data_IF_269509022174
#
_entry.id   IF_269509022174
#
_cell.length_a   1.000
_cell.length_b   1.000
_cell.length_c   1.000
_cell.angle_alpha   90.00
_cell.angle_beta   90.00
_cell.angle_gamma   90.00
#
_symmetry.space_group_name_H-M   'P 1'
#
loop_
_entity.id
_entity.type
_entity.pdbx_description
1 polymer ?
#
# COMPACT_ATOMS: atom_id res chain seq x y z
N UNK A 1 -35.08 45.09 -20.38
CA UNK A 1 -35.88 43.90 -20.13
C UNK A 1 -34.70 42.60 -20.41
N UNK A 2 -34.11 42.22 -19.29
CA UNK A 2 -32.82 41.06 -19.63
C UNK A 2 -33.86 39.84 -20.54
N UNK A 3 -32.41 39.39 -21.10
CA UNK A 3 -33.30 38.23 -21.88
C UNK A 3 -32.98 36.85 -20.83
N UNK A 4 -34.15 36.55 -20.23
CA UNK A 4 -33.72 35.32 -19.10
C UNK A 4 -33.29 34.15 -19.99
N UNK A 5 -32.70 33.65 -19.26
CA UNK A 5 -32.16 32.79 -19.68
C UNK A 5 -32.78 31.18 -19.29
N UNK A 6 -33.19 31.28 -20.33
CA UNK A 6 -34.43 29.74 -20.62
C UNK A 6 -33.64 28.54 -20.46
N UNK A 7 -34.25 28.35 -18.73
CA UNK A 7 -33.43 27.18 -18.43
C UNK A 7 -33.85 25.61 -18.56
N UNK A 8 -32.85 25.14 -19.74
CA UNK A 8 -33.28 24.02 -20.60
C UNK A 8 -33.56 22.92 -19.20
N UNK A 9 -34.62 22.73 -18.73
CA UNK A 9 -35.21 21.61 -17.86
C UNK A 9 -35.61 20.21 -17.92
N UNK A 10 -34.60 18.67 -17.73
CA UNK A 10 -34.64 17.88 -18.48
C UNK A 10 -35.50 16.55 -17.52
N UNK A 11 -36.65 15.55 -17.55
CA UNK A 11 -37.43 14.98 -16.61
C UNK A 11 -36.60 13.58 -16.46
N UNK A 12 -35.89 13.01 -15.73
CA UNK A 12 -35.43 11.82 -15.56
C UNK A 12 -35.74 10.88 -14.78
N UNK A 13 -36.59 9.82 -15.69
CA UNK A 13 -37.05 8.88 -14.31
C UNK A 13 -36.19 7.10 -14.52
N UNK A 14 -36.53 6.85 -13.71
CA UNK A 14 -35.59 5.14 -13.11
C UNK A 14 -36.27 4.56 -12.20
N UNK A 15 -36.21 2.84 -12.17
CA UNK A 15 -37.10 2.17 -11.37
C UNK A 15 -35.89 2.04 -10.35
N UNK A 16 -36.01 2.10 -9.06
CA UNK A 16 -35.21 1.95 -7.89
C UNK A 16 -36.24 0.59 -7.19
N UNK A 17 -35.88 -0.68 -7.62
CA UNK A 17 -36.36 -1.57 -7.12
C UNK A 17 -36.18 -2.81 -6.01
N UNK A 18 -34.63 -1.70 -5.30
CA UNK A 18 -34.11 -2.59 -4.69
C UNK A 18 -33.37 -1.63 -3.32
N UNK A 19 -32.88 -2.33 -2.53
CA UNK A 19 -32.06 -1.27 -1.08
C UNK A 19 -31.00 -0.88 -1.80
N UNK A 20 -30.30 -1.30 -3.13
CA UNK A 20 -29.11 -0.73 -3.37
C UNK A 20 -29.58 0.73 -3.62
N UNK A 21 -28.64 1.47 -3.12
CA UNK A 21 -28.06 3.09 -3.40
C UNK A 21 -27.77 3.37 -4.63
N UNK A 22 -28.70 4.39 -4.80
CA UNK A 22 -28.44 4.74 -6.16
C UNK A 22 -27.02 5.04 -7.11
N UNK A 23 -25.98 5.19 -6.31
CA UNK A 23 -24.76 5.23 -6.48
C UNK A 23 -24.44 6.54 -7.36
N UNK A 24 -24.94 7.99 -6.40
CA UNK A 24 -24.55 9.58 -6.67
C UNK A 24 -24.11 9.65 -5.13
N UNK A 25 -23.42 10.52 -5.35
CA UNK A 25 -23.54 11.67 -3.80
C UNK A 25 -24.39 12.97 -4.39
N UNK A 26 -24.56 13.85 -3.18
CA UNK A 26 -25.45 15.35 -3.58
C UNK A 26 -24.05 16.24 -2.55
N UNK A 27 -24.19 17.68 -3.14
CA UNK A 27 -24.21 18.83 -2.57
C UNK A 27 -24.87 19.92 -2.90
N UNK A 28 -24.51 20.67 -1.76
CA UNK A 28 -25.06 22.18 -2.31
C UNK A 28 -23.75 22.56 -2.69
N UNK A 29 -24.43 24.07 -4.01
CA UNK A 29 -23.65 24.74 -4.12
C UNK A 29 -23.90 26.43 -3.70
N UNK A 30 -23.23 27.12 -3.89
CA UNK A 30 -23.23 28.41 -2.69
C UNK A 30 -23.99 29.32 -3.04
N UNK A 31 -25.05 28.96 -4.11
CA UNK A 31 -26.68 29.44 -4.49
C UNK A 31 -27.82 28.66 -3.28
N UNK A 32 -27.61 27.51 -2.73
CA UNK A 32 -27.90 26.38 -2.02
C UNK A 32 -29.04 25.43 -3.22
N UNK A 33 -28.76 25.10 -4.22
CA UNK A 33 -28.99 24.20 -5.74
C UNK A 33 -27.94 23.19 -4.78
N UNK A 34 -28.79 21.86 -4.94
CA UNK A 34 -28.17 20.40 -5.03
C UNK A 34 -27.93 20.15 -6.25
N UNK A 35 -26.90 19.78 -6.46
CA UNK A 35 -25.89 19.00 -7.71
C UNK A 35 -25.47 17.98 -7.56
N UNK A 36 -25.78 17.17 -8.21
CA UNK A 36 -24.88 15.73 -8.03
C UNK A 36 -23.13 15.96 -8.12
N UNK A 37 -22.49 15.71 -6.92
CA UNK A 37 -21.20 15.78 -6.79
C UNK A 37 -20.27 14.48 -7.33
N UNK A 38 -20.84 13.42 -7.21
CA UNK A 38 -20.32 12.58 -7.94
C UNK A 38 -21.19 11.19 -8.57
N UNK A 39 -20.84 10.31 -9.17
CA UNK A 39 -21.39 9.03 -9.63
C UNK A 39 -20.80 7.67 -9.61
N UNK A 40 -20.75 7.04 -8.31
CA UNK A 40 -19.95 5.96 -8.36
C UNK A 40 -20.18 4.54 -9.09
N UNK A 41 -19.00 4.02 -9.38
CA UNK A 41 -18.88 3.00 -10.51
C UNK A 41 -19.59 1.77 -10.54
N UNK A 42 -20.50 0.91 -11.45
CA UNK A 42 -20.99 -0.03 -10.95
C UNK A 42 -22.38 0.11 -10.61
N UNK A 43 -22.79 1.58 -9.86
CA UNK A 43 -24.24 2.07 -8.71
C UNK A 43 -25.34 1.96 -10.26
N UNK A 44 -26.63 2.21 -9.60
CA UNK A 44 -27.68 2.08 -10.33
C UNK A 44 -27.85 3.22 -11.10
N UNK A 45 -27.48 4.52 -11.66
CA UNK A 45 -27.43 5.73 -12.13
C UNK A 45 -26.10 5.78 -12.70
N UNK A 46 -25.30 5.20 -12.91
CA UNK A 46 -24.07 4.83 -13.79
C UNK A 46 -24.47 3.65 -14.64
N UNK A 47 -25.27 2.35 -14.08
CA UNK A 47 -25.48 1.39 -14.72
C UNK A 47 -26.72 1.96 -16.64
N UNK A 48 -27.16 2.67 -15.69
CA UNK A 48 -27.97 3.38 -16.56
C UNK A 48 -27.62 5.16 -17.33
N UNK A 49 -27.10 5.65 -17.14
CA UNK A 49 -26.35 7.13 -17.56
C UNK A 49 -27.17 8.31 -17.74
N UNK A 50 -27.93 7.69 -16.57
CA UNK A 50 -29.29 8.94 -16.59
C UNK A 50 -28.94 10.49 -16.21
N UNK A 51 -28.29 10.55 -15.16
CA UNK A 51 -27.12 11.58 -14.88
C UNK A 51 -26.26 11.18 -15.14
N UNK A 52 -25.58 13.12 -15.22
CA UNK A 52 -24.13 13.03 -15.19
C UNK A 52 -23.49 14.23 -13.71
N UNK A 53 -22.08 14.00 -13.73
CA UNK A 53 -21.45 14.98 -12.00
C UNK A 53 -21.93 16.07 -13.08
N UNK A 54 -22.30 17.25 -12.11
CA UNK A 54 -22.47 18.59 -11.96
C UNK A 54 -24.12 18.65 -12.53
N UNK A 55 -24.86 17.75 -12.91
CA UNK A 55 -26.64 18.09 -13.05
C UNK A 55 -26.94 18.54 -11.93
N UNK A 56 -27.91 19.18 -12.03
CA UNK A 56 -28.24 20.13 -10.85
C UNK A 56 -30.22 19.84 -10.54
N UNK A 57 -30.32 19.03 -9.18
CA UNK A 57 -31.26 18.56 -8.95
C UNK A 57 -32.70 19.65 -8.37
N UNK A 58 -33.87 20.08 -9.08
CA UNK A 58 -34.92 20.98 -8.50
C UNK A 58 -35.93 20.25 -8.17
N UNK A 59 -36.52 19.08 -8.31
CA UNK A 59 -37.30 18.44 -7.82
C UNK A 59 -37.27 16.93 -7.80
N UNK A 60 -37.55 16.19 -6.82
CA UNK A 60 -37.83 14.86 -6.52
C UNK A 60 -38.83 14.29 -6.70
N UNK A 61 -39.74 13.30 -7.77
CA UNK A 61 -41.12 13.32 -7.38
C UNK A 61 -41.94 14.27 -7.38
N UNK A 62 -41.70 15.53 -7.84
CA UNK A 62 -42.87 16.47 -7.33
C UNK A 62 -42.08 17.28 -6.45
N UNK A 63 -41.49 16.82 -5.07
CA UNK A 63 -40.98 17.64 -4.03
C UNK A 63 -40.14 18.54 -4.64
N UNK A 64 -40.18 19.93 -4.17
CA UNK A 64 -39.10 20.37 -4.52
C UNK A 64 -38.09 20.31 -3.35
N UNK A 65 -36.42 20.58 -4.14
CA UNK A 65 -35.58 19.77 -3.42
C UNK A 65 -34.84 21.43 -2.65
N UNK A 66 -35.33 22.25 -2.76
CA UNK A 66 -35.20 23.66 -2.02
C UNK A 66 -35.30 24.22 -0.84
N UNK A 67 -34.46 24.50 0.26
CA UNK A 67 -34.49 24.23 1.32
C UNK A 67 -34.27 23.81 2.20
N UNK A 68 -34.25 21.99 1.31
CA UNK A 68 -33.98 20.83 2.18
C UNK A 68 -32.38 20.56 2.11
N UNK A 69 -32.13 20.06 3.57
CA UNK A 69 -30.76 19.88 4.20
C UNK A 69 -30.32 18.48 2.97
N UNK A 70 -28.74 18.35 2.81
CA UNK A 70 -28.35 16.70 1.91
C UNK A 70 -28.88 16.01 2.70
N UNK A 71 -28.27 15.94 4.20
CA UNK A 71 -28.73 14.52 4.99
C UNK A 71 -30.59 13.99 4.99
N UNK A 72 -31.25 15.36 5.07
CA UNK A 72 -32.61 15.02 4.48
C UNK A 72 -33.05 14.67 3.08
N UNK A 73 -32.46 15.05 2.08
CA UNK A 73 -31.95 14.64 0.38
C UNK A 73 -31.74 13.04 0.52
N UNK A 74 -30.83 12.90 1.73
CA UNK A 74 -30.16 11.57 1.50
C UNK A 74 -30.91 10.22 2.15
N UNK A 75 -31.63 10.81 3.03
CA UNK A 75 -32.87 9.60 3.83
C UNK A 75 -33.93 9.87 2.61
N UNK A 76 -34.81 10.38 1.97
CA UNK A 76 -35.63 10.74 1.18
C UNK A 76 -35.29 9.63 0.11
N UNK A 77 -34.27 9.79 -0.62
CA UNK A 77 -33.49 8.96 -1.71
C UNK A 77 -33.49 7.58 -1.08
N UNK A 78 -32.64 7.44 0.06
CA UNK A 78 -32.59 5.80 0.56
C UNK A 78 -34.23 5.49 0.89
N UNK A 79 -34.96 6.14 1.30
CA UNK A 79 -36.78 5.36 1.75
C UNK A 79 -37.36 5.40 0.19
N UNK A 80 -37.27 5.83 -0.44
CA UNK A 80 -38.11 6.15 -1.73
C UNK A 80 -37.36 4.30 -2.73
N UNK A 81 -38.75 4.27 -2.92
CA UNK A 81 -38.38 2.48 -3.80
C UNK A 81 -39.77 2.82 -5.09
N UNK A 82 -39.36 1.82 -5.79
CA UNK A 82 -40.30 2.12 -6.99
C UNK A 82 -39.84 2.82 -8.37
N UNK A 83 -40.86 3.65 -9.20
CA UNK A 83 -40.66 5.06 -9.55
C UNK A 83 -40.10 6.29 -9.28
N UNK A 84 -39.05 6.70 -9.46
CA UNK A 84 -38.31 8.10 -9.03
C UNK A 84 -38.11 8.69 -10.42
N UNK A 85 -38.52 10.04 -10.32
CA UNK A 85 -38.15 10.95 -10.95
C UNK A 85 -38.01 12.30 -10.88
N UNK A 86 -36.55 12.38 -11.38
CA UNK A 86 -35.86 14.16 -11.35
C UNK A 86 -36.15 14.69 -11.96
N UNK A 87 -36.15 16.26 -11.40
CA UNK A 87 -36.36 17.24 -12.95
C UNK A 87 -34.82 17.73 -12.37
N UNK A 88 -34.36 17.69 -13.57
CA UNK A 88 -32.57 18.30 -13.47
C UNK A 88 -32.84 19.83 -14.28
N UNK A 89 -31.86 20.37 -14.03
CA UNK A 89 -30.92 21.08 -15.43
C UNK A 89 -29.90 20.63 -15.65
N UNK A 90 -29.23 19.85 -16.59
CA UNK A 90 -28.35 19.85 -17.15
C UNK A 90 -27.04 20.34 -16.48
N UNK A 91 -25.94 19.41 -16.66
CA UNK A 91 -25.14 20.46 -16.85
C UNK A 91 -23.91 20.55 -17.73
N UNK A 92 -24.00 21.31 -18.70
CA UNK A 92 -23.67 21.50 -20.13
C UNK A 92 -22.37 21.84 -19.91
N UNK A 93 -21.60 20.85 -19.37
CA UNK A 93 -20.25 21.03 -19.81
C UNK A 93 -20.19 20.00 -21.17
N UNK A 94 -19.28 20.53 -22.22
CA UNK A 94 -18.48 19.90 -23.34
C UNK A 94 -17.64 18.67 -22.89
N UNK A 95 -18.33 17.75 -23.45
CA UNK A 95 -17.29 16.82 -22.88
C UNK A 95 -16.14 16.64 -24.51
N UNK A 96 -15.21 17.49 -23.49
CA UNK A 96 -13.65 17.27 -24.43
C UNK A 96 -13.04 15.99 -24.51
N UNK A 97 -13.40 15.56 -25.90
CA UNK A 97 -13.41 14.38 -25.83
C UNK A 97 -11.33 14.43 -26.24
N UNK A 98 -11.04 13.14 -25.82
CA UNK A 98 -9.44 12.61 -25.85
C UNK A 98 -9.16 12.56 -26.76
N UNK A 99 -9.70 12.96 -28.03
CA UNK A 99 -8.92 12.69 -29.44
C UNK A 99 -7.67 13.51 -29.90
N UNK A 100 -6.60 12.72 -30.30
CA UNK A 100 -5.14 13.15 -30.75
C UNK A 100 -5.08 14.55 -31.30
N UNK A 101 -4.18 15.39 -30.05
CA UNK A 101 -3.72 16.45 -31.06
C UNK A 101 -2.14 16.43 -31.77
N UNK A 102 -2.13 16.21 -32.95
CA UNK A 102 -0.60 16.27 -33.65
C UNK A 102 -0.19 17.80 -33.35
N UNK A 103 1.34 17.89 -32.82
CA UNK A 103 2.15 18.75 -32.62
C UNK A 103 2.35 19.68 -33.90
N UNK A 104 1.67 20.81 -34.05
CA UNK A 104 2.06 21.75 -35.23
C UNK A 104 3.87 22.24 -35.18
N UNK A 105 4.05 22.10 -36.26
CA UNK A 105 5.39 22.40 -36.52
C UNK A 105 5.95 23.73 -36.73
N UNK A 106 6.90 24.29 -36.17
CA UNK A 106 7.09 25.85 -35.93
C UNK A 106 8.74 25.83 -35.91
N UNK A 107 9.41 26.24 -37.23
CA UNK A 107 11.14 26.52 -37.30
C UNK A 107 11.43 27.74 -36.66
N UNK A 108 12.31 27.95 -35.34
CA UNK A 108 13.81 28.81 -35.85
C UNK A 108 14.74 28.71 -34.78
N UNK A 109 15.79 28.82 -35.35
CA UNK A 109 16.72 29.19 -34.69
C UNK A 109 17.17 29.57 -32.99
N UNK A 110 18.31 29.27 -32.63
CA UNK A 110 19.00 29.75 -31.43
C UNK A 110 19.94 31.04 -31.73
N UNK A 111 20.30 31.84 -30.82
CA UNK A 111 22.00 31.54 -30.93
C UNK A 111 22.31 31.46 -29.60
N UNK A 112 23.67 31.13 -29.67
CA UNK A 112 24.65 30.47 -28.44
C UNK A 112 25.00 31.35 -27.24
N UNK A 113 25.01 30.60 -26.35
CA UNK A 113 26.13 31.50 -25.24
C UNK A 113 26.16 30.48 -23.65
N UNK A 114 27.41 29.77 -23.46
CA UNK A 114 28.68 29.55 -23.92
C UNK A 114 29.84 29.48 -22.75
N UNK A 115 29.20 29.10 -22.14
CA UNK A 115 30.73 29.00 -20.78
C UNK A 115 30.95 27.51 -20.60
N UNK A 116 31.94 26.99 -20.20
CA UNK A 116 32.21 25.47 -19.62
C UNK A 116 31.83 25.30 -18.27
N UNK A 117 31.84 24.29 -17.51
CA UNK A 117 32.87 22.44 -17.38
C UNK A 117 32.20 21.64 -16.47
N UNK A 118 32.02 20.51 -17.17
CA UNK A 118 33.19 19.45 -17.47
C UNK A 118 33.79 19.15 -15.84
N UNK A 119 33.69 17.86 -15.31
CA UNK A 119 34.01 16.15 -15.80
C UNK A 119 33.75 15.34 -14.64
N UNK A 120 33.45 14.18 -14.87
CA UNK A 120 33.67 12.98 -15.89
C UNK A 120 33.56 11.85 -14.77
N UNK A 121 33.03 10.78 -15.49
CA UNK A 121 32.32 9.95 -16.47
C UNK A 121 31.48 8.61 -16.28
N UNK A 122 30.96 8.07 -17.04
CA UNK A 122 30.80 6.78 -16.57
C UNK A 122 31.19 5.97 -18.52
N UNK A 123 31.82 4.87 -18.26
CA UNK A 123 32.29 4.10 -19.40
C UNK A 123 31.59 2.88 -19.81
N UNK A 124 31.30 2.88 -21.19
CA UNK A 124 30.95 2.16 -21.94
C UNK A 124 31.39 0.43 -22.34
N UNK A 125 30.37 0.19 -23.12
CA UNK A 125 31.03 -1.84 -23.56
C UNK A 125 29.88 -2.10 -24.61
N UNK A 126 29.92 -2.66 -25.71
CA UNK A 126 29.72 -2.47 -26.82
C UNK A 126 28.57 -3.55 -26.79
N UNK A 127 27.74 -3.64 -28.29
CA UNK A 127 26.89 -4.38 -28.43
C UNK A 127 26.93 -5.82 -29.03
N UNK A 128 26.18 -6.66 -29.10
CA UNK A 128 25.97 -8.14 -29.75
C UNK A 128 24.32 -8.36 -30.21
N UNK A 129 23.96 -8.15 -31.79
CA UNK A 129 23.50 -8.50 -33.07
C UNK A 129 22.37 -9.31 -32.58
N UNK A 130 20.61 -8.38 -33.18
CA UNK A 130 19.82 -9.50 -33.40
C UNK A 130 19.32 -9.99 -34.81
N UNK A 131 18.75 -11.38 -34.62
CA UNK A 131 18.47 -12.03 -35.52
C UNK A 131 16.96 -11.46 -36.27
N UNK A 132 16.25 -11.60 -37.45
CA UNK A 132 15.66 -11.04 -37.43
C UNK A 132 14.32 -12.64 -37.72
N UNK A 133 13.27 -11.92 -37.02
CA UNK A 133 12.17 -12.46 -36.51
C UNK A 133 10.79 -12.67 -38.07
N UNK A 134 10.59 -13.54 -38.50
CA UNK A 134 9.46 -13.43 -39.59
C UNK A 134 8.09 -13.35 -39.31
N UNK A 135 7.60 -12.43 -40.04
CA UNK A 135 6.19 -12.38 -39.60
C UNK A 135 4.84 -13.16 -40.31
N UNK A 136 4.28 -13.56 -39.47
CA UNK A 136 3.31 -14.65 -39.60
C UNK A 136 1.96 -13.85 -38.97
N UNK A 137 0.66 -13.36 -39.90
CA UNK A 137 -0.51 -12.66 -39.37
C UNK A 137 -1.45 -13.98 -39.01
N UNK A 138 -1.85 -13.70 -37.42
CA UNK A 138 -2.99 -14.48 -37.13
C UNK A 138 -3.89 -13.21 -36.98
N UNK A 139 -4.92 -13.87 -36.65
CA UNK A 139 -6.50 -13.18 -36.43
C UNK A 139 -6.24 -12.29 -35.27
N UNK A 140 -6.30 -11.14 -35.09
CA UNK A 140 -6.81 -10.05 -34.30
C UNK A 140 -7.79 -10.15 -33.26
N UNK A 141 -8.07 -11.20 -32.60
CA UNK A 141 -9.24 -10.66 -31.79
C UNK A 141 -8.72 -10.43 -29.95
N UNK A 142 -8.41 -9.33 -30.41
CA UNK A 142 -7.47 -8.47 -28.94
C UNK A 142 -8.96 -7.93 -28.54
N UNK A 143 -9.80 -8.27 -27.66
CA UNK A 143 -10.65 -7.90 -27.01
C UNK A 143 -9.93 -7.31 -25.73
N UNK A 144 -9.66 -6.31 -25.42
CA UNK A 144 -9.37 -5.52 -24.37
C UNK A 144 -10.03 -5.91 -23.07
N UNK A 145 -10.42 -6.74 -22.18
CA UNK A 145 -10.91 -6.78 -20.96
C UNK A 145 -9.63 -5.32 -20.08
N UNK A 146 -10.71 -4.96 -19.53
CA UNK A 146 -9.75 -3.66 -18.91
C UNK A 146 -9.18 -4.50 -18.02
N UNK A 147 -7.79 -3.79 -18.08
CA UNK A 147 -6.84 -4.22 -16.85
C UNK A 147 -7.39 -3.98 -15.30
N UNK A 148 -7.93 -5.23 -14.90
CA UNK A 148 -7.88 -4.72 -13.46
C UNK A 148 -6.93 -4.70 -12.35
N UNK A 149 -6.59 -3.00 -12.19
CA UNK A 149 -6.01 -3.07 -11.11
C UNK A 149 -6.08 -3.19 -9.61
N UNK A 150 -5.50 -4.15 -9.03
CA UNK A 150 -5.91 -4.38 -7.59
C UNK A 150 -4.46 -3.93 -6.75
N UNK A 151 -4.88 -3.65 -5.62
CA UNK A 151 -3.97 -2.73 -4.56
C UNK A 151 -3.71 -3.77 -3.26
N UNK A 152 -3.10 -3.89 -2.34
CA UNK A 152 -3.25 -4.22 -1.06
C UNK A 152 -3.20 -3.21 -0.40
N UNK A 153 -4.00 -3.32 0.55
CA UNK A 153 -3.76 -1.67 1.61
C UNK A 153 -2.88 -1.78 2.64
N UNK A 154 -2.20 -0.97 2.48
CA UNK A 154 -0.99 -0.72 3.66
C UNK A 154 -0.92 -0.26 5.06
N UNK A 155 -2.43 0.68 4.84
CA UNK A 155 -2.45 1.29 6.50
C UNK A 155 -3.98 0.56 6.46
N UNK A 156 -4.34 1.27 7.90
CA UNK A 156 -6.10 1.20 7.92
C UNK A 156 -6.84 2.43 7.55
N UNK A 157 -7.74 2.07 7.34
CA UNK A 157 -8.58 3.22 6.95
C UNK A 157 -10.30 3.27 7.43
N UNK A 158 -10.35 4.32 8.16
CA UNK A 158 -12.16 4.58 8.69
C UNK A 158 -13.04 5.52 8.85
N UNK A 159 -13.84 5.62 7.54
CA UNK A 159 -14.16 7.04 6.67
C UNK A 159 -14.89 7.39 7.73
N UNK A 160 -15.95 6.78 8.95
CA UNK A 160 -16.40 7.40 10.23
C UNK A 160 -15.49 8.46 10.90
N UNK A 161 -14.11 8.19 10.70
CA UNK A 161 -13.54 9.10 11.65
C UNK A 161 -12.88 10.23 10.81
N UNK A 162 -12.99 10.14 9.36
CA UNK A 162 -12.53 11.45 8.76
C UNK A 162 -13.45 12.07 8.10
N UNK A 163 -13.04 13.50 8.55
CA UNK A 163 -13.81 14.71 7.91
C UNK A 163 -13.50 15.48 6.56
N UNK A 164 -12.56 14.60 5.74
CA UNK A 164 -12.28 15.01 4.48
C UNK A 164 -13.13 14.09 3.64
N UNK A 165 -13.37 13.07 3.88
CA UNK A 165 -14.27 12.45 3.36
C UNK A 165 -15.69 13.00 2.43
N UNK A 166 -16.11 13.55 0.92
CA UNK A 166 -17.42 13.52 0.68
C UNK A 166 -18.27 13.10 0.93
N UNK A 167 -18.83 12.11 1.81
CA UNK A 167 -20.05 11.44 1.89
C UNK A 167 -19.46 9.68 2.74
N UNK A 168 -20.01 10.35 4.48
CA UNK A 168 -19.49 8.77 5.41
C UNK A 168 -20.09 7.68 4.59
N UNK A 169 -20.98 7.75 4.20
CA UNK A 169 -21.75 6.43 3.50
C UNK A 169 -21.04 5.69 2.60
N UNK A 170 -20.59 6.50 1.83
CA UNK A 170 -19.59 6.25 0.52
C UNK A 170 -18.35 5.53 0.72
N UNK A 171 -17.54 5.81 1.89
CA UNK A 171 -16.52 5.44 2.30
C UNK A 171 -16.51 4.16 2.95
N UNK A 172 -15.28 2.73 1.98
CA UNK A 172 -15.03 1.59 2.20
C UNK A 172 -14.05 1.72 3.56
N UNK A 173 -14.53 0.85 4.48
CA UNK A 173 -13.38 1.20 5.35
C UNK A 173 -12.73 -0.56 5.02
N UNK A 174 -11.30 0.10 5.41
CA UNK A 174 -10.20 -1.19 5.13
C UNK A 174 -9.35 -1.18 6.16
N UNK A 175 -8.65 -2.63 6.44
CA UNK A 175 -7.40 -2.67 7.03
C UNK A 175 -6.53 -2.60 6.31
N UNK A 176 -5.26 -3.09 7.05
CA UNK A 176 -4.03 -3.70 6.41
C UNK A 176 -4.04 -5.00 6.40
N UNK A 177 -3.63 -5.37 4.99
CA UNK A 177 -3.77 -6.36 4.45
C UNK A 177 -4.29 -6.67 3.30
N UNK A 178 -5.64 -5.77 3.55
CA UNK A 178 -7.12 -6.05 2.35
C UNK A 178 -6.71 -5.59 1.30
N UNK A 179 -7.13 -6.41 0.38
CA UNK A 179 -7.12 -6.30 -0.90
C UNK A 179 -8.40 -5.50 -1.62
N UNK A 180 -8.00 -4.36 -2.25
CA UNK A 180 -9.08 -3.75 -3.25
C UNK A 180 -8.76 -3.41 -4.84
N UNK A 181 -9.66 -4.05 -5.65
CA UNK A 181 -9.82 -3.56 -6.77
C UNK A 181 -10.33 -1.97 -7.20
N UNK A 182 -9.01 -1.32 -7.70
CA UNK A 182 -8.92 -0.30 -8.30
C UNK A 182 -9.83 -0.02 -9.56
N UNK A 183 -11.05 1.16 -9.46
CA UNK A 183 -11.63 0.91 -10.59
C UNK A 183 -11.97 2.24 -11.18
N UNK A 184 -11.56 3.24 -10.61
CA UNK A 184 -11.64 4.89 -11.41
C UNK A 184 -10.48 5.75 -10.24
N UNK A 185 -9.81 6.27 -10.99
CA UNK A 185 -8.36 7.02 -10.26
C UNK A 185 -8.81 8.46 -10.95
N UNK A 186 -9.78 9.07 -11.35
CA UNK A 186 -10.29 10.30 -12.20
C UNK A 186 -10.11 11.28 -10.83
N UNK A 187 -10.12 10.53 -9.90
CA UNK A 187 -10.57 12.25 -8.48
C UNK A 187 -9.04 12.10 -8.07
N UNK A 188 -8.01 13.23 -7.57
CA UNK A 188 -6.92 13.82 -7.32
C UNK A 188 -6.84 12.98 -5.96
N UNK A 189 -8.16 13.16 -4.89
CA UNK A 189 -8.24 12.72 -3.61
C UNK A 189 -8.82 11.64 -2.89
N UNK A 190 -9.92 11.42 -3.76
CA UNK A 190 -10.88 10.30 -3.54
C UNK A 190 -10.68 9.25 -5.18
N UNK A 191 -10.35 7.88 -4.80
CA UNK A 191 -10.17 7.14 -5.90
C UNK A 191 -11.36 6.30 -5.55
N UNK A 192 -12.10 5.47 -6.63
CA UNK A 192 -13.16 4.51 -6.33
C UNK A 192 -12.57 3.15 -6.84
N UNK A 193 -12.63 2.75 -5.49
CA UNK A 193 -12.96 1.48 -5.32
C UNK A 193 -13.62 0.21 -4.88
N UNK A 194 -12.98 -1.12 -4.29
CA UNK A 194 -13.74 -2.34 -4.22
C UNK A 194 -13.22 -3.04 -3.57
N UNK A 195 -13.49 -3.68 -2.45
CA UNK A 195 -12.44 -5.04 -1.48
C UNK A 195 -13.20 -6.08 -2.27
N UNK A 196 -12.14 -6.67 -2.61
CA UNK A 196 -12.36 -8.28 -3.64
C UNK A 196 -13.47 -8.89 -2.45
N UNK A 197 -13.38 -9.34 -1.46
CA UNK A 197 -14.20 -10.10 -0.63
C UNK A 197 -15.67 -9.63 -1.05
N UNK A 198 -16.04 -8.69 -1.52
CA UNK A 198 -17.44 -7.95 -1.07
C UNK A 198 -17.80 -7.98 -2.80
N UNK A 199 -18.72 -9.50 -3.11
CA UNK A 199 -19.72 -9.92 -3.53
C UNK A 199 -20.52 -8.80 -3.94
N UNK A 200 -21.13 -8.63 -5.47
CA UNK A 200 -21.89 -7.71 -6.22
C UNK A 200 -22.18 -6.07 -5.32
N UNK A 201 -21.07 -5.83 -4.49
CA UNK A 201 -20.64 -4.58 -3.83
C UNK A 201 -20.88 -3.36 -5.19
N UNK A 202 -21.06 -2.09 -5.26
CA UNK A 202 -21.21 -0.88 -5.83
C UNK A 202 -19.26 -0.16 -5.19
N UNK A 203 -18.87 -0.21 -5.95
CA UNK A 203 -17.75 1.65 -5.83
C UNK A 203 -17.74 2.16 -4.62
N UNK A 204 -16.80 2.43 -3.68
CA UNK A 204 -17.11 3.07 -2.59
C UNK A 204 -15.16 4.05 -2.67
N UNK A 205 -15.41 5.47 -2.22
CA UNK A 205 -14.55 6.14 -1.77
C UNK A 205 -13.51 5.08 -1.09
N UNK A 206 -11.91 5.88 -1.15
CA UNK A 206 -10.79 5.48 -0.82
C UNK A 206 -10.00 6.83 -1.11
N UNK A 207 -9.49 7.02 0.28
CA UNK A 207 -8.42 8.10 -0.28
C UNK A 207 -7.34 7.57 -1.46
N UNK A 208 -7.14 8.26 -2.22
CA UNK A 208 -5.84 8.42 -2.90
C UNK A 208 -4.38 8.51 -2.36
N UNK A 209 -3.50 7.89 -2.60
CA UNK A 209 -1.74 7.59 -2.33
C UNK A 209 -1.62 9.58 -1.86
N UNK A 210 -1.49 10.35 -2.75
CA UNK A 210 -1.31 11.87 -2.68
C UNK A 210 -2.09 12.42 -1.33
N UNK A 211 -3.66 11.54 -1.72
CA UNK A 211 -4.21 12.77 0.12
C UNK A 211 -3.55 11.66 1.24
N UNK A 212 -3.17 10.52 1.11
CA UNK A 212 -2.94 9.29 2.35
C UNK A 212 -1.23 9.90 2.58
N UNK A 213 -0.64 10.39 1.85
CA UNK A 213 0.55 10.94 2.21
C UNK A 213 0.80 12.13 2.45
N UNK A 214 -0.31 12.99 2.40
CA UNK A 214 -0.28 14.35 2.70
C UNK A 214 -0.99 14.07 4.26
N UNK A 215 -1.60 13.14 4.34
CA UNK A 215 -2.54 12.99 6.26
C UNK A 215 -1.09 12.27 6.97
N UNK A 216 -0.25 12.09 6.31
CA UNK A 216 0.85 11.25 7.19
C UNK A 216 2.03 12.07 7.31
N UNK A 217 1.89 13.09 6.15
CA UNK A 217 3.09 14.07 6.12
C UNK A 217 2.73 15.47 7.66
N UNK A 218 0.95 15.59 7.29
CA UNK A 218 0.24 16.73 8.51
C UNK A 218 0.90 16.02 10.33
N UNK A 219 0.46 14.74 10.15
CA UNK A 219 0.75 14.41 11.58
C UNK A 219 2.55 14.24 11.73
N UNK A 220 2.76 13.87 11.12
CA UNK A 220 4.60 14.44 11.20
C UNK A 220 4.63 15.55 11.91
N UNK A 221 4.10 16.66 11.24
CA UNK A 221 4.42 18.02 11.04
C UNK A 221 4.35 18.14 12.81
N UNK A 222 2.75 17.77 12.73
CA UNK A 222 2.62 17.71 14.40
C UNK A 222 2.77 17.56 15.29
N UNK A 223 3.52 15.78 15.59
CA UNK A 223 4.57 15.83 16.46
C UNK A 223 5.58 16.81 16.82
N UNK A 224 6.39 16.58 15.62
CA UNK A 224 7.70 17.61 15.71
C UNK A 224 7.23 18.79 16.76
N UNK A 225 5.87 19.39 16.61
CA UNK A 225 5.85 21.20 16.70
C UNK A 225 5.56 20.50 18.49
N UNK A 226 4.52 19.05 18.74
CA UNK A 226 4.28 19.36 20.32
C UNK A 226 5.73 18.79 20.75
N UNK A 227 7.06 17.65 20.28
CA UNK A 227 7.81 17.82 20.95
C UNK A 227 9.12 18.86 21.16
N UNK A 228 8.64 19.42 20.18
CA UNK A 228 9.76 21.01 20.41
C UNK A 228 8.64 21.92 21.26
N UNK A 229 7.60 21.79 21.38
CA UNK A 229 6.72 22.29 22.70
C UNK A 229 7.41 21.84 23.81
N UNK A 230 7.20 20.74 24.28
CA UNK A 230 7.40 19.85 25.21
C UNK A 230 8.82 20.16 25.35
N UNK A 231 10.20 20.77 24.90
CA UNK A 231 11.73 20.53 24.70
C UNK A 231 12.05 21.82 24.75
N UNK A 232 11.41 22.81 24.45
CA UNK A 232 12.10 24.44 24.97
C UNK A 232 11.38 25.27 25.66
N UNK A 233 12.19 25.87 26.50
CA UNK A 233 11.19 27.80 27.36
C UNK A 233 11.12 28.29 26.50
N UNK A 234 9.96 29.26 26.04
CA UNK A 234 9.91 30.38 26.10
C UNK A 234 10.88 31.43 24.82
N UNK A 235 10.02 31.65 23.92
CA UNK A 235 10.36 32.74 22.59
C UNK A 235 8.96 32.46 21.87
N UNK A 236 8.58 33.39 21.23
CA UNK A 236 7.26 33.04 20.36
C UNK A 236 8.01 33.76 19.14
N UNK A 237 7.30 33.20 17.58
CA UNK A 237 7.17 33.56 16.65
C UNK A 237 5.98 33.15 15.74
N UNK A 238 5.69 34.13 14.81
CA UNK A 238 4.34 34.20 14.51
C UNK A 238 3.79 32.92 13.82
N UNK A 239 2.54 32.70 14.17
CA UNK A 239 1.69 31.48 13.56
C UNK A 239 1.08 31.71 12.09
N UNK A 240 2.87 31.27 10.86
CA UNK A 240 2.66 30.72 9.55
C UNK A 240 0.77 30.15 9.02
N UNK A 241 0.05 30.58 8.55
CA UNK A 241 -0.61 29.50 7.85
C UNK A 241 -0.02 29.14 6.47
N UNK A 242 0.14 27.60 6.49
CA UNK A 242 0.03 27.02 5.31
C UNK A 242 -1.17 27.23 4.52
N UNK A 243 -1.26 27.61 3.67
CA UNK A 243 -2.19 27.47 2.38
C UNK A 243 -1.91 27.48 0.92
N UNK A 244 -0.75 27.13 0.92
CA UNK A 244 0.34 26.51 -0.34
C UNK A 244 -0.40 25.29 -1.00
N UNK A 245 0.42 25.08 -2.31
CA UNK A 245 0.15 23.64 -2.66
C UNK A 245 1.15 22.91 -2.24
N UNK A 246 1.05 21.94 -1.39
CA UNK A 246 2.29 20.65 -0.99
C UNK A 246 2.87 20.58 -2.55
N UNK A 247 3.86 20.48 -2.64
CA UNK A 247 4.98 19.57 -3.24
C UNK A 247 6.05 18.66 -3.04
N UNK A 248 6.02 17.80 -3.54
CA UNK A 248 7.10 16.56 -2.52
C UNK A 248 7.98 16.48 -2.64
N UNK A 249 8.48 17.35 -3.70
CA UNK A 249 10.11 16.99 -4.63
C UNK A 249 10.79 17.62 -3.87
N UNK A 250 11.01 18.06 -2.46
CA UNK A 250 12.38 18.90 -1.95
C UNK A 250 11.77 19.34 -0.17
N UNK A 251 11.89 18.18 0.21
CA UNK A 251 12.15 17.46 1.60
C UNK A 251 12.75 16.66 2.14
N UNK A 252 14.10 16.12 2.50
CA UNK A 252 15.05 15.40 2.57
C UNK A 252 14.26 14.60 3.96
N UNK A 253 12.91 15.45 5.03
CA UNK A 253 12.27 14.38 5.81
C UNK A 253 11.63 13.20 5.37
N UNK A 254 10.96 13.30 3.61
CA UNK A 254 10.48 12.44 3.22
C UNK A 254 11.19 10.91 3.03
N UNK A 255 12.50 11.20 2.92
CA UNK A 255 13.41 9.97 2.06
C UNK A 255 13.37 9.40 3.34
N UNK A 256 12.94 9.80 4.70
CA UNK A 256 13.35 9.08 5.77
C UNK A 256 11.40 8.77 5.98
N UNK A 257 10.51 9.24 5.21
CA UNK A 257 9.17 8.64 6.35
C UNK A 257 8.71 7.21 5.06
N UNK A 258 8.71 6.42 5.39
CA UNK A 258 8.08 5.18 5.18
C UNK A 258 6.71 5.19 4.41
N UNK A 259 6.51 5.69 3.32
CA UNK A 259 5.02 6.23 3.06
C UNK A 259 4.02 5.45 2.70
N UNK A 260 3.45 4.52 3.73
CA UNK A 260 2.81 3.59 3.82
C UNK A 260 1.02 3.71 2.98
N UNK A 261 1.15 3.47 2.04
CA UNK A 261 -0.24 3.92 0.88
C UNK A 261 -0.45 2.61 0.56
N UNK A 262 -0.45 2.11 -0.78
CA UNK A 262 -1.02 1.00 -1.11
C UNK A 262 -0.20 0.25 -2.30
N UNK A 263 0.19 -1.34 -2.28
CA UNK A 263 0.69 -2.08 -2.82
C UNK A 263 0.23 -2.30 -4.12
N UNK A 264 0.71 -2.21 -5.22
CA UNK A 264 0.24 -3.49 -6.29
C UNK A 264 -0.11 -4.56 -6.41
N UNK A 265 -0.67 -5.13 -6.47
CA UNK A 265 -0.64 -6.55 -6.04
C UNK A 265 -1.04 -7.40 -7.90
N UNK A 266 -0.99 -9.13 -7.59
CA UNK A 266 -1.20 -9.43 -8.88
C UNK A 266 -1.89 -10.94 -7.97
N UNK A 267 -2.85 -11.36 -8.51
CA UNK A 267 -3.35 -13.12 -7.96
C UNK A 267 -2.45 -13.95 -8.98
N UNK A 268 -1.71 -14.84 -8.38
CA UNK A 268 -1.36 -15.90 -8.69
C UNK A 268 -2.12 -17.27 -8.42
N UNK A 269 -1.67 -18.44 -9.53
CA UNK A 269 -2.31 -19.34 -8.89
C UNK A 269 -1.66 -20.48 -8.10
N UNK A 270 -0.57 -20.18 -8.21
CA UNK A 270 0.62 -21.06 -6.91
C UNK A 270 1.92 -19.67 -6.77
N UNK A 271 2.43 -19.66 -5.94
CA UNK A 271 3.37 -18.93 -6.10
C UNK A 271 4.86 -19.55 -4.81
N UNK A 272 5.92 -19.98 -5.22
CA UNK A 272 6.77 -20.93 -4.26
C UNK A 272 7.77 -19.38 -3.30
N UNK A 273 6.78 -19.11 -2.04
CA UNK A 273 7.92 -18.47 -1.12
C UNK A 273 9.30 -19.15 -1.31
N UNK A 274 10.61 -18.55 -1.30
CA UNK A 274 12.02 -19.15 -0.88
C UNK A 274 12.18 -18.86 0.74
N UNK A 275 11.67 -17.74 1.62
CA UNK A 275 12.52 -17.06 2.62
C UNK A 275 11.06 -17.40 3.66
N UNK A 276 11.11 -17.69 5.17
CA UNK A 276 10.29 -17.56 6.03
C UNK A 276 11.20 -16.71 6.67
N UNK A 277 10.42 -15.21 6.93
CA UNK A 277 10.76 -14.28 7.92
C UNK A 277 10.03 -14.37 9.41
N UNK A 278 10.54 -14.56 10.43
CA UNK A 278 10.20 -14.89 11.60
C UNK A 278 10.50 -13.57 12.53
N UNK A 279 10.06 -12.27 12.24
CA UNK A 279 9.83 -11.19 12.96
C UNK A 279 9.01 -11.13 14.57
N UNK A 280 9.40 -10.21 15.22
CA UNK A 280 9.19 -10.38 16.80
C UNK A 280 9.98 -10.17 18.07
N UNK A 281 9.49 -9.94 19.05
CA UNK A 281 10.16 -8.75 20.13
C UNK A 281 11.75 -10.35 20.43
N UNK A 282 12.59 -9.30 21.16
CA UNK A 282 13.90 -9.86 21.95
C UNK A 282 13.29 -10.82 23.08
N UNK A 283 13.88 -12.26 22.64
CA UNK A 283 13.38 -12.84 23.48
C UNK A 283 11.76 -14.02 23.81
N UNK A 284 11.12 -13.24 22.17
CA UNK A 284 9.39 -14.07 22.27
C UNK A 284 10.00 -15.74 21.37
N UNK A 285 10.56 -16.53 21.68
CA UNK A 285 11.00 -17.32 21.20
C UNK A 285 11.67 -17.80 19.88
N UNK A 286 11.47 -16.91 18.96
CA UNK A 286 12.61 -16.83 17.24
C UNK A 286 13.20 -17.97 17.11
N UNK A 287 14.28 -17.87 17.61
CA UNK A 287 15.58 -18.95 17.94
C UNK A 287 14.94 -20.24 18.10
N UNK A 288 14.23 -20.55 19.16
CA UNK A 288 13.56 -21.92 19.55
C UNK A 288 12.49 -22.48 17.96
N UNK A 289 11.74 -21.82 17.58
CA UNK A 289 10.79 -21.85 16.52
C UNK A 289 11.70 -22.37 15.30
N UNK A 290 13.05 -21.29 15.09
CA UNK A 290 13.53 -21.94 14.29
C UNK A 290 13.92 -23.01 14.16
N UNK A 291 14.59 -23.25 15.34
CA UNK A 291 15.30 -24.94 15.82
C UNK A 291 15.28 -25.85 15.34
N UNK A 292 13.52 -25.67 15.98
CA UNK A 292 12.65 -26.81 15.96
C UNK A 292 11.82 -27.46 14.75
N UNK A 293 11.73 -26.62 13.59
CA UNK A 293 11.35 -26.38 12.19
C UNK A 293 12.66 -27.02 11.26
N UNK A 294 13.83 -26.64 11.85
CA UNK A 294 15.03 -27.30 10.78
C UNK A 294 15.25 -28.72 11.42
N UNK A 295 14.95 -28.89 12.65
CA UNK A 295 15.46 -30.45 13.43
C UNK A 295 14.26 -31.01 12.69
N UNK A 296 13.15 -30.88 12.33
CA UNK A 296 12.02 -31.50 12.36
C UNK A 296 11.48 -31.57 10.90
N UNK A 297 12.21 -31.04 9.78
CA UNK A 297 12.25 -30.68 8.44
C UNK A 297 13.15 -30.29 7.50
N UNK A 298 14.46 -31.40 7.85
CA UNK A 298 15.53 -30.77 7.09
C UNK A 298 16.02 -30.78 5.98
N UNK A 299 15.15 -31.31 5.32
CA UNK A 299 14.60 -31.77 3.71
C UNK A 299 13.76 -30.18 3.13
N UNK A 300 13.67 -29.65 4.21
CA UNK A 300 12.59 -28.81 3.61
C UNK A 300 12.96 -27.42 4.15
N UNK A 301 13.47 -26.90 4.87
CA UNK A 301 14.39 -25.44 6.02
C UNK A 301 15.76 -25.75 6.04
N UNK A 302 16.69 -24.93 5.99
CA UNK A 302 17.31 -24.48 6.50
C UNK A 302 17.70 -22.93 7.24
N UNK A 303 18.51 -22.53 8.06
CA UNK A 303 19.28 -21.60 8.19
C UNK A 303 20.26 -20.85 7.75
N UNK A 304 20.75 -19.86 7.20
CA UNK A 304 21.73 -19.43 6.69
C UNK A 304 22.76 -19.04 7.84
N UNK A 305 23.99 -20.04 7.30
CA UNK A 305 25.11 -19.14 8.30
C UNK A 305 26.01 -17.80 8.29
N UNK A 306 25.94 -17.68 9.66
CA UNK A 306 26.29 -15.99 9.18
C UNK A 306 27.68 -15.96 9.32
N UNK A 307 28.36 -15.21 8.93
CA UNK A 307 29.75 -14.38 9.08
C UNK A 307 30.41 -14.12 10.49
N UNK A 308 31.73 -14.18 10.90
CA UNK A 308 32.20 -13.78 12.08
C UNK A 308 33.81 -13.25 11.65
N UNK A 309 34.09 -12.22 12.37
CA UNK A 309 35.10 -11.52 12.34
C UNK A 309 35.80 -12.72 13.44
N UNK A 310 35.38 -12.55 14.42
CA UNK A 310 36.06 -13.69 15.61
C UNK A 310 37.06 -14.97 15.15
N UNK A 311 37.96 -15.38 15.34
CA UNK A 311 38.86 -16.42 15.13
C UNK A 311 37.93 -17.50 15.38
N UNK A 312 37.90 -18.50 14.96
CA UNK A 312 37.30 -20.01 15.40
C UNK A 312 38.09 -20.37 16.31
N UNK A 313 37.58 -20.94 17.07
CA UNK A 313 37.41 -22.07 18.42
C UNK A 313 38.21 -23.74 18.28
N UNK A 314 38.94 -24.22 18.83
CA UNK A 314 39.87 -25.72 18.96
C UNK A 314 38.65 -26.22 18.42
N UNK A 315 37.58 -26.37 18.31
CA UNK A 315 36.08 -27.22 18.00
C UNK A 315 35.26 -26.88 17.21
N UNK A 316 34.96 -25.44 16.44
CA UNK A 316 34.69 -25.03 15.73
C UNK A 316 34.97 -25.21 13.95
N UNK A 317 34.41 -25.79 13.10
CA UNK A 317 34.54 -25.74 11.61
C UNK A 317 33.99 -24.54 11.07
N UNK A 318 34.72 -24.24 10.52
CA UNK A 318 34.06 -23.33 8.97
C UNK A 318 33.46 -23.69 8.39
N UNK A 319 32.48 -22.33 8.11
CA UNK A 319 31.07 -23.64 7.30
C UNK A 319 30.27 -24.34 8.01
N UNK A 320 29.79 -24.24 9.16
CA UNK A 320 29.27 -24.89 10.06
C UNK A 320 28.11 -24.31 11.10
N UNK A 321 28.91 -23.59 12.01
CA UNK A 321 28.18 -22.70 12.81
C UNK A 321 28.23 -21.22 12.44
N UNK A 322 29.62 -21.11 11.93
CA UNK A 322 29.49 -19.62 11.47
C UNK A 322 30.71 -20.02 9.69
N UNK A 323 31.09 -18.68 9.09
CA UNK A 323 31.88 -18.54 8.15
C UNK A 323 33.44 -17.77 8.89
N UNK A 324 34.09 -18.06 9.31
CA UNK A 324 35.10 -17.31 9.87
C UNK A 324 36.16 -16.41 8.54
N UNK A 325 35.72 -15.00 8.95
CA UNK A 325 36.59 -14.37 7.65
C UNK A 325 37.72 -12.86 8.51
N UNK A 326 38.40 -12.65 7.27
CA UNK A 326 38.81 -11.13 8.41
C UNK A 326 38.39 -10.14 7.81
N UNK A 327 38.21 -9.10 9.33
CA UNK A 327 37.91 -7.79 9.13
C UNK A 327 37.70 -7.25 8.03
N UNK A 328 39.21 -7.16 7.69
CA UNK A 328 38.93 -6.40 6.07
C UNK A 328 38.11 -6.86 5.32
N UNK A 329 38.53 -8.17 4.97
CA UNK A 329 37.09 -8.31 3.91
C UNK A 329 35.58 -8.21 4.32
N UNK A 330 35.65 -8.54 5.66
CA UNK A 330 33.94 -8.26 6.30
C UNK A 330 33.57 -6.87 5.80
N UNK A 331 34.62 -5.83 5.91
CA UNK A 331 34.18 -4.44 5.97
C UNK A 331 34.15 -4.28 4.39
N UNK A 332 34.94 -4.35 3.40
CA UNK A 332 34.71 -4.72 1.97
C UNK A 332 33.67 -5.18 1.94
N UNK A 333 32.90 -6.17 1.90
CA UNK A 333 31.77 -6.77 1.56
C UNK A 333 30.59 -5.90 2.47
N UNK A 334 30.70 -5.79 3.16
CA UNK A 334 29.74 -4.29 4.26
C UNK A 334 29.42 -2.87 3.10
N UNK A 335 30.43 -2.85 2.91
CA UNK A 335 30.88 -1.63 1.77
C UNK A 335 29.68 -2.02 0.25
N UNK A 336 30.31 -3.24 -0.16
CA UNK A 336 29.76 -3.58 -1.34
C UNK A 336 28.11 -3.92 -1.23
N UNK A 337 27.35 -3.90 0.39
CA UNK A 337 25.83 -4.37 0.49
C UNK A 337 25.62 -5.77 0.39
N UNK A 338 26.60 -6.78 0.35
CA UNK A 338 26.49 -8.31 0.32
C UNK A 338 26.28 -8.85 1.77
N UNK A 339 25.46 -8.05 2.52
CA UNK A 339 25.19 -8.23 4.52
C UNK A 339 23.94 -7.88 4.09
N UNK A 340 23.33 -8.84 4.33
CA UNK A 340 21.34 -8.44 4.89
C UNK A 340 21.74 -7.71 5.96
N UNK A 341 22.73 -8.19 6.87
CA UNK A 341 22.36 -7.65 8.88
C UNK A 341 23.55 -7.65 8.86
N UNK A 342 24.34 -6.97 9.98
CA UNK A 342 25.71 -6.72 10.28
C UNK A 342 25.66 -6.24 11.97
N UNK A 343 26.08 -7.05 12.97
CA UNK A 343 26.53 -6.03 14.06
C UNK A 343 27.35 -6.17 14.96
N UNK A 344 28.18 -5.70 15.93
CA UNK A 344 29.35 -5.97 16.70
C UNK A 344 29.13 -6.47 18.17
N UNK A 345 29.80 -7.51 18.98
CA UNK A 345 29.78 -8.07 20.04
C UNK A 345 30.79 -8.95 20.35
N UNK A 346 31.34 -8.57 21.48
CA UNK A 346 32.74 -8.74 22.25
C UNK A 346 34.02 -8.34 21.04
N UNK A 347 34.03 -6.96 20.52
CA UNK A 347 35.04 -6.79 19.59
C UNK A 347 35.02 -7.36 18.83
N UNK A 348 34.16 -8.68 18.25
CA UNK A 348 34.02 -9.26 16.77
C UNK A 348 33.01 -8.42 16.03
N UNK A 349 32.76 -9.01 14.75
CA UNK A 349 31.82 -8.65 13.83
C UNK A 349 31.45 -9.98 13.47
N UNK A 350 29.86 -10.08 13.85
CA UNK A 350 29.06 -10.75 12.77
C UNK A 350 27.72 -10.48 11.62
N UNK A 351 27.26 -11.47 10.98
CA UNK A 351 26.38 -11.05 9.91
C UNK A 351 25.97 -11.86 9.06
N UNK A 352 24.75 -11.84 8.42
CA UNK A 352 24.31 -12.52 7.70
C UNK A 352 24.54 -12.25 6.10
N UNK A 353 25.28 -13.27 5.69
CA UNK A 353 25.38 -12.72 4.09
C UNK A 353 24.02 -13.00 3.19
N UNK A 354 23.90 -11.85 1.80
CA UNK A 354 22.66 -12.14 1.13
C UNK A 354 23.18 -14.10 0.46
N UNK A 355 24.32 -13.97 0.17
CA UNK A 355 24.36 -15.14 -0.81
C UNK A 355 24.93 -16.59 -0.31
N UNK A 356 24.60 -16.38 1.14
CA UNK A 356 24.43 -18.11 2.68
C UNK A 356 22.64 -18.08 2.13
N UNK A 357 21.76 -17.03 1.48
CA UNK A 357 20.66 -17.29 1.38
C UNK A 357 19.94 -17.86 -0.02
N UNK A 358 21.27 -17.23 -1.10
CA UNK A 358 21.12 -17.82 -2.25
C UNK A 358 21.33 -18.77 -2.17
N UNK A 359 22.19 -19.25 -1.69
CA UNK A 359 22.64 -21.30 -1.83
C UNK A 359 21.82 -22.03 -0.94
N UNK A 360 21.12 -21.85 -0.33
CA UNK A 360 19.79 -21.87 0.37
C UNK A 360 18.97 -22.24 -0.54
N UNK A 361 18.13 -21.47 -1.26
CA UNK A 361 17.47 -21.37 -2.32
C UNK A 361 17.66 -22.25 -3.63
N UNK A 362 19.37 -21.99 -4.01
CA UNK A 362 19.73 -22.46 -5.26
C UNK A 362 19.65 -24.36 -4.68
N UNK A 363 19.84 -24.99 -3.36
CA UNK A 363 19.57 -26.55 -2.97
C UNK A 363 17.94 -26.40 -3.11
N UNK A 364 16.93 -25.78 -3.61
CA UNK A 364 15.52 -25.89 -3.73
C UNK A 364 14.72 -25.56 -1.87
N UNK A 365 15.53 -25.65 -1.07
CA UNK A 365 15.24 -25.14 0.02
C UNK A 365 14.56 -24.32 0.69
N UNK A 366 13.64 -23.69 1.57
CA UNK A 366 13.22 -22.66 2.47
C UNK A 366 13.84 -22.02 3.21
N UNK A 367 14.42 -20.84 2.90
CA UNK A 367 15.98 -20.13 4.27
C UNK A 367 14.67 -19.77 5.12
N UNK A 368 14.84 -19.90 6.38
CA UNK A 368 14.38 -19.23 7.81
C UNK A 368 15.45 -18.28 8.07
N UNK A 369 14.39 -17.26 8.38
CA UNK A 369 15.32 -16.04 8.88
C UNK A 369 14.83 -15.43 10.13
N UNK A 370 15.24 -15.45 11.22
CA UNK A 370 15.18 -14.54 12.82
C UNK A 370 15.90 -13.03 12.72
N UNK A 371 15.64 -12.40 11.55
CA UNK A 371 16.06 -11.05 11.43
C UNK A 371 15.50 -9.91 12.33
N UNK A 372 15.97 -8.64 12.32
CA UNK A 372 15.32 -7.34 12.72
C UNK A 372 14.39 -6.46 11.40
N UNK A 373 12.96 -6.28 11.51
CA UNK A 373 12.66 -5.37 10.55
C UNK A 373 13.08 -4.71 9.49
N UNK A 374 13.75 -4.23 9.79
CA UNK A 374 14.80 -3.76 9.07
C UNK A 374 15.66 -4.43 7.34
N UNK A 375 15.82 -5.58 8.27
CA UNK A 375 16.52 -6.68 7.26
C UNK A 375 15.00 -6.84 6.00
N UNK A 376 13.65 -6.34 6.24
CA UNK A 376 12.71 -6.51 4.83
C UNK A 376 12.97 -5.88 3.73
N UNK A 377 14.21 -4.45 4.18
CA UNK A 377 14.11 -3.68 2.51
C UNK A 377 15.38 -4.00 1.36
N UNK A 378 15.91 -4.85 2.38
CA UNK A 378 16.22 -5.76 1.14
C UNK A 378 15.40 -7.47 0.59
N UNK A 379 14.38 -8.14 1.91
CA UNK A 379 14.54 -9.15 1.29
C UNK A 379 13.38 -8.83 0.58
N UNK A 380 12.10 -8.23 0.66
CA UNK A 380 10.69 -8.05 -0.46
C UNK A 380 11.12 -7.80 -1.63
N UNK A 381 11.75 -8.45 -1.86
CA UNK A 381 12.02 -8.79 -3.82
C UNK A 381 11.79 -10.07 -4.21
N UNK A 382 11.49 -10.23 -5.81
CA UNK A 382 11.30 -11.69 -6.36
C UNK A 382 12.02 -12.87 -6.02
N UNK A 383 13.48 -11.88 -5.82
CA UNK A 383 14.87 -13.17 -5.49
C UNK A 383 14.74 -13.59 -4.37
N UNK A 384 14.03 -13.20 -3.07
CA UNK A 384 14.32 -14.05 -1.74
C UNK A 384 12.65 -14.18 -1.61
N UNK A 385 11.82 -13.78 -2.06
CA UNK A 385 10.01 -14.03 -2.04
C UNK A 385 9.55 -14.38 -0.24
N UNK A 386 9.69 -13.65 0.14
CA UNK A 386 9.57 -13.80 1.96
C UNK A 386 7.83 -14.07 2.03
N UNK A 387 7.87 -14.99 2.80
CA UNK A 387 6.88 -15.19 4.14
C UNK A 387 7.25 -14.26 5.45
N UNK A 388 6.43 -13.01 5.36
CA UNK A 388 7.30 -12.83 6.51
C UNK A 388 5.74 -12.77 7.70
N UNK A 389 6.20 -13.69 8.90
CA UNK A 389 5.51 -13.76 10.00
C UNK A 389 6.00 -13.07 10.87
N UNK A 390 5.14 -12.48 11.62
CA UNK A 390 5.13 -11.93 13.11
C UNK A 390 5.02 -12.38 14.19
N UNK A 391 5.86 -13.08 15.16
CA UNK A 391 5.65 -14.06 16.21
C UNK A 391 5.15 -12.64 17.87
N UNK A 392 4.04 -12.57 18.21
CA UNK A 392 3.60 -11.48 18.64
C UNK A 392 4.07 -12.18 20.40
N UNK A 393 4.36 -11.38 21.44
CA UNK A 393 4.53 -12.24 22.67
C UNK A 393 2.84 -12.70 23.39
N UNK A 394 3.21 -13.63 24.30
CA UNK A 394 2.08 -14.29 24.68
C UNK A 394 1.34 -13.41 25.66
N UNK A 395 -0.56 -13.49 25.92
CA UNK A 395 -1.18 -12.92 26.52
C UNK A 395 -1.02 -13.27 27.78
N UNK A 396 -0.53 -12.41 28.55
CA UNK A 396 -0.26 -12.22 29.57
C UNK A 396 -1.54 -12.22 30.43
N UNK A 397 -2.34 -13.55 31.51
CA UNK A 397 -3.31 -13.41 32.11
C UNK A 397 -2.98 -12.22 33.43
N UNK A 398 -4.36 -11.58 34.01
CA UNK A 398 -3.43 -10.81 34.76
C UNK A 398 -3.89 -11.14 36.23
N UNK A 399 -2.52 -11.45 37.32
CA UNK A 399 -2.34 -12.06 38.37
C UNK A 399 -1.15 -12.93 38.33
N UNK A 400 -0.31 -13.34 37.19
CA UNK A 400 0.61 -14.77 37.53
C UNK A 400 2.02 -13.16 37.50
N UNK A 401 2.76 -12.88 38.41
CA UNK A 401 3.73 -12.36 38.10
C UNK A 401 3.73 -10.88 37.64
N UNK A 402 4.14 -10.07 38.01
CA UNK A 402 4.98 -8.71 37.18
C UNK A 402 6.00 -8.71 37.05
N UNK A 403 6.49 -9.89 35.94
CA UNK A 403 7.22 -9.25 35.31
C UNK A 403 8.07 -8.67 34.36
N UNK A 404 9.24 -8.09 35.21
CA UNK A 404 9.72 -6.51 34.30
C UNK A 404 9.79 -6.85 32.95
N UNK A 405 10.90 -8.28 32.79
CA UNK A 405 11.41 -8.63 31.42
C UNK A 405 9.95 -9.16 30.05
N UNK A 406 8.94 -9.65 31.10
CA UNK A 406 7.77 -9.89 29.82
C UNK A 406 7.04 -8.73 30.11
N UNK A 407 6.84 -7.77 30.65
CA UNK A 407 6.33 -6.38 30.44
C UNK A 407 7.09 -5.91 29.21
N UNK A 408 8.35 -5.94 29.27
CA UNK A 408 9.03 -5.21 28.49
C UNK A 408 9.14 -5.67 26.92
N UNK A 409 9.17 -7.03 26.91
CA UNK A 409 8.82 -8.08 26.16
C UNK A 409 7.28 -7.70 24.81
N UNK A 410 6.19 -7.81 26.08
CA UNK A 410 4.95 -7.26 25.56
C UNK A 410 4.93 -5.75 25.21
N UNK A 411 5.73 -4.90 25.42
CA UNK A 411 5.65 -3.64 24.46
C UNK A 411 6.81 -3.60 23.84
N UNK A 412 7.63 -3.99 23.46
CA UNK A 412 8.47 -4.02 22.37
C UNK A 412 7.72 -4.74 21.58
N UNK A 413 6.56 -5.64 21.57
CA UNK A 413 6.22 -6.55 20.63
C UNK A 413 4.89 -5.67 20.09
N UNK A 414 4.23 -4.82 20.96
CA UNK A 414 3.19 -3.87 20.79
C UNK A 414 3.98 -2.41 19.59
N UNK A 415 4.91 -2.19 20.04
CA UNK A 415 5.53 -0.95 18.93
C UNK A 415 6.20 -1.65 17.61
N UNK A 416 6.51 -2.44 17.80
CA UNK A 416 6.79 -3.89 16.53
C UNK A 416 5.95 -4.29 15.37
N UNK A 417 4.55 -4.14 16.25
CA UNK A 417 3.68 -5.02 15.71
C UNK A 417 2.83 -3.40 14.97
N UNK A 418 2.92 -2.59 15.87
CA UNK A 418 2.34 -1.04 15.44
C UNK A 418 3.12 -0.26 14.07
N UNK A 419 4.34 -0.54 14.34
CA UNK A 419 5.34 -0.26 13.71
C UNK A 419 5.19 -1.12 11.89
N UNK A 420 4.90 -1.86 12.08
CA UNK A 420 5.80 -2.73 11.02
C UNK A 420 4.57 -3.86 10.28
N UNK A 421 3.42 -3.81 10.74
CA UNK A 421 2.16 -4.77 10.59
C UNK A 421 1.88 -4.59 8.91
N UNK A 422 2.24 -3.56 8.39
CA UNK A 422 1.59 -3.94 6.97
C UNK A 422 2.57 -4.58 5.79
N UNK A 423 4.02 -4.96 6.87
CA UNK A 423 5.26 -5.79 6.36
C UNK A 423 4.80 -7.62 6.35
N UNK A 424 3.88 -7.42 7.28
CA UNK A 424 3.49 -9.22 7.85
C UNK A 424 2.56 -10.09 6.89
N UNK A 425 2.90 -11.20 6.63
CA UNK A 425 1.70 -12.00 5.85
C UNK A 425 1.13 -12.44 7.20
N UNK A 426 1.49 -13.08 8.41
CA UNK A 426 0.55 -13.30 8.93
C UNK A 426 1.32 -12.79 10.47
N UNK A 427 -0.01 -12.93 11.46
CA UNK A 427 0.86 -12.76 12.81
C UNK A 427 0.16 -14.04 13.96
N UNK A 428 1.06 -14.27 14.81
CA UNK A 428 0.69 -15.67 15.68
C UNK A 428 1.26 -15.34 16.75
N UNK A 429 0.55 -16.22 17.93
CA UNK A 429 0.58 -15.39 19.21
C UNK A 429 1.60 -16.41 19.90
N UNK A 430 2.91 -16.75 20.46
CA UNK A 430 3.39 -17.74 20.85
C UNK A 430 2.87 -17.59 22.22
N UNK A 431 1.67 -18.05 22.73
CA UNK A 431 1.55 -18.95 24.07
C UNK A 431 2.24 -19.99 24.08
N UNK A 432 2.14 -21.08 23.10
CA UNK A 432 2.77 -22.15 23.09
C UNK A 432 3.43 -22.48 22.21
N UNK A 433 4.57 -23.52 21.79
CA UNK A 433 5.42 -23.48 21.13
C UNK A 433 5.12 -24.54 19.84
N UNK A 434 4.54 -25.88 20.03
CA UNK A 434 4.11 -26.48 19.86
C UNK A 434 3.48 -26.05 19.07
N UNK A 435 2.09 -25.53 19.31
CA UNK A 435 1.03 -24.96 18.42
C UNK A 435 1.88 -23.66 17.29
N UNK A 436 2.53 -22.64 18.36
CA UNK A 436 2.91 -22.13 17.42
C UNK A 436 3.73 -22.70 15.80
N UNK A 437 4.61 -23.58 16.05
CA UNK A 437 4.96 -24.51 15.42
C UNK A 437 3.91 -25.03 14.30
N UNK A 438 2.82 -26.05 14.43
CA UNK A 438 1.63 -26.51 13.95
C UNK A 438 1.20 -25.22 12.88
N UNK A 439 1.25 -24.26 13.52
CA UNK A 439 0.78 -23.44 12.78
C UNK A 439 0.96 -22.49 11.53
N UNK A 440 2.85 -22.44 11.64
CA UNK A 440 3.53 -22.26 10.91
C UNK A 440 3.51 -23.15 10.06
N UNK A 441 3.75 -24.24 10.12
CA UNK A 441 3.74 -25.55 9.56
C UNK A 441 2.25 -25.60 8.00
N UNK A 442 1.28 -25.07 8.39
CA UNK A 442 -0.05 -25.37 8.19
C UNK A 442 0.18 -23.82 7.29
N UNK A 443 0.57 -22.70 7.63
CA UNK A 443 0.78 -21.42 6.90
C UNK A 443 1.25 -21.45 5.65
N UNK A 444 2.69 -22.33 6.02
CA UNK A 444 3.62 -22.53 4.50
C UNK A 444 2.98 -23.29 3.56
N UNK A 445 2.38 -24.74 4.12
CA UNK A 445 1.96 -25.39 3.31
C UNK A 445 0.82 -24.75 2.63
N UNK A 446 -0.09 -24.09 2.97
CA UNK A 446 -1.07 -23.28 2.61
C UNK A 446 -1.13 -22.07 1.25
N UNK A 447 -0.02 -21.82 2.21
CA UNK A 447 0.54 -20.79 1.04
C UNK A 447 1.61 -21.13 -0.10
N UNK A 448 2.02 -22.23 -0.36
CA UNK A 448 2.41 -22.89 -1.04
C UNK A 448 1.39 -23.50 -2.32
N UNK A 449 0.68 -24.20 -1.80
CA UNK A 449 -0.81 -24.71 -2.57
C UNK A 449 -1.91 -23.35 -3.04
N UNK A 450 -2.17 -22.42 -2.42
CA UNK A 450 -3.16 -21.33 -2.78
C UNK A 450 -2.98 -20.14 -3.17
N UNK A 451 -3.58 -20.11 -4.17
CA UNK A 451 -3.55 -18.59 -4.90
C UNK A 451 -3.10 -17.34 -4.56
N UNK A 452 -1.56 -16.88 -4.31
CA UNK A 452 -1.68 -15.90 -3.20
C UNK A 452 -1.74 -14.58 -4.56
N UNK A 453 -1.83 -13.49 -3.57
CA UNK A 453 -1.62 -12.12 -3.97
C UNK A 453 -0.30 -11.28 -3.74
N UNK A 454 0.59 -11.04 -4.72
CA UNK A 454 2.02 -10.99 -4.45
C UNK A 454 2.20 -9.78 -5.13
N UNK A 455 2.89 -8.55 -4.68
CA UNK A 455 3.49 -7.42 -5.46
C UNK A 455 3.91 -7.25 -6.88
N UNK A 456 3.42 -6.79 -7.93
CA UNK A 456 3.55 -6.79 -9.36
C UNK A 456 4.80 -6.33 -9.16
N UNK A 457 6.10 -5.99 -9.01
CA UNK A 457 7.16 -6.12 -8.70
C UNK A 457 7.95 -7.43 -8.49
N UNK A 458 7.20 -8.33 -8.07
CA UNK A 458 7.56 -9.84 -8.12
C UNK A 458 7.44 -10.88 -9.17
N UNK A 459 7.15 -10.48 -10.24
CA UNK A 459 5.83 -10.52 -11.80
C UNK A 459 6.53 -10.21 -12.41
N UNK A 460 6.93 -8.88 -12.34
CA UNK A 460 7.20 -7.75 -14.03
C UNK A 460 8.47 -7.33 -13.93
#
# INVERSE_FOLDING_TARGET
MDLENVTRVRLVQFQKNTDEPMGITLKMNDLNHCIVARIMHGGMIHRQGTLHVGDEIREINGISVANQTVEQLQKMLREMRGSITFKIVPSYRTQSVSSEKESPSTSRQSPANGHTSITSSILDLPATIQPKGRQISGPTIKAKMPLKIYVRAQFEYDPAKDDLIPCKEAGIRFRVGDIIQIISKDDHNWWQGKLENTKNGTAGLIPSPELQEWRVACIAMEKTKQEQQASCTWFGKKKRQCKDKYLAKHNAVFDQLDLVTYEEVVKLPAFKRKTLVLLGAHGVGRRHIKNTLITKHPDRFAYPIPHTTRPPKKDEENGKNYYFVSHDQMMQDISNNDYLEYGSHEDAMYGTRLETIRKIHQQGLVSILDVEPQALKVLRTAEFAPYVVFIAAPTITPGINEDESLQRLQKESEVLQKTYAHYFDQTVINNEIDETIRHLEEAIDLVCTTGQWVPVSWVY
#
